data_IF_007240321224
#
_entry.id   IF_007240321224
#
_cell.length_a   1.000
_cell.length_b   1.000
_cell.length_c   1.000
_cell.angle_alpha   90.00
_cell.angle_beta   90.00
_cell.angle_gamma   90.00
#
_symmetry.space_group_name_H-M   'P 1'
#
loop_
_entity.id
_entity.type
_entity.pdbx_description
1 polymer ?
#
# COMPACT_ATOMS: atom_id res chain seq x y z
N UNK A 1 20.10 28.15 -33.03
CA UNK A 1 18.87 28.39 -32.82
C UNK A 1 19.24 27.14 -31.38
N UNK A 2 20.10 27.87 -30.17
CA UNK A 2 19.83 27.33 -29.01
C UNK A 2 18.50 27.11 -27.77
N UNK A 3 18.25 26.13 -27.78
CA UNK A 3 16.74 25.45 -27.28
C UNK A 3 17.32 25.43 -25.45
N UNK A 4 17.08 26.72 -24.90
CA UNK A 4 17.73 26.49 -23.42
C UNK A 4 16.20 25.39 -23.08
N UNK A 5 17.00 24.66 -21.93
CA UNK A 5 16.67 24.17 -21.08
C UNK A 5 15.88 24.71 -19.61
N UNK A 6 14.79 25.07 -19.41
CA UNK A 6 14.68 25.63 -18.24
C UNK A 6 14.55 24.43 -16.95
N UNK A 7 15.56 24.42 -16.07
CA UNK A 7 15.62 23.64 -15.15
C UNK A 7 14.56 24.71 -13.71
N UNK A 8 13.51 23.57 -13.32
CA UNK A 8 12.77 24.41 -12.48
C UNK A 8 13.55 25.00 -11.36
N UNK A 9 13.53 25.68 -10.12
CA UNK A 9 14.01 26.15 -9.02
C UNK A 9 13.31 25.77 -8.16
N UNK A 10 13.54 23.94 -7.70
CA UNK A 10 13.19 23.71 -6.24
C UNK A 10 13.94 23.63 -5.51
N UNK A 11 14.86 24.38 -5.07
CA UNK A 11 15.49 23.78 -3.70
C UNK A 11 15.40 23.17 -2.63
N UNK A 12 15.44 21.84 -2.90
CA UNK A 12 14.82 21.21 -1.35
C UNK A 12 15.67 21.38 -0.59
N UNK A 13 15.26 22.34 0.79
CA UNK A 13 16.09 22.48 2.01
C UNK A 13 15.94 21.25 2.54
N UNK A 14 16.95 20.97 2.51
CA UNK A 14 17.86 18.96 3.09
C UNK A 14 17.62 20.15 4.86
N UNK A 15 16.58 19.98 5.87
CA UNK A 15 16.62 20.24 7.12
C UNK A 15 17.62 19.03 7.47
N UNK A 16 19.42 19.57 8.52
CA UNK A 16 19.91 18.59 8.80
C UNK A 16 19.45 18.82 9.98
N UNK A 17 18.93 17.29 10.00
CA UNK A 17 18.25 16.87 11.71
C UNK A 17 19.66 16.53 12.35
N UNK A 18 19.78 16.24 13.91
CA UNK A 18 20.97 16.27 14.25
C UNK A 18 21.28 14.62 14.46
N UNK A 19 22.76 14.46 14.64
CA UNK A 19 23.25 13.41 14.19
C UNK A 19 23.14 12.14 15.91
N UNK A 20 21.79 11.55 15.52
CA UNK A 20 21.56 10.47 16.23
C UNK A 20 22.41 9.21 15.58
N UNK A 21 23.20 8.25 16.26
CA UNK A 21 23.80 7.58 15.70
C UNK A 21 22.98 6.67 14.54
N UNK A 22 23.52 6.25 13.27
CA UNK A 22 22.79 6.14 12.20
C UNK A 22 22.67 4.70 12.02
N UNK A 23 21.58 3.93 12.90
CA UNK A 23 21.75 2.65 12.28
C UNK A 23 21.61 1.64 11.09
N UNK A 24 22.56 1.80 10.23
CA UNK A 24 22.53 1.21 9.16
C UNK A 24 22.69 -0.44 9.21
N UNK A 25 22.08 -0.93 8.78
CA UNK A 25 22.60 -2.64 8.75
C UNK A 25 22.33 -3.17 6.89
N UNK A 26 22.89 -4.15 7.32
CA UNK A 26 23.02 -4.70 5.97
C UNK A 26 21.72 -4.67 5.16
N UNK A 27 21.87 -4.79 3.93
CA UNK A 27 20.51 -5.08 3.11
C UNK A 27 20.31 -5.94 2.56
N UNK A 28 18.96 -6.53 2.64
CA UNK A 28 18.68 -7.73 2.11
C UNK A 28 19.07 -8.00 0.60
N UNK A 29 19.04 -9.68 -0.03
CA UNK A 29 19.69 -9.61 -1.04
C UNK A 29 18.79 -10.90 -1.58
N UNK A 30 17.51 -10.54 -2.67
CA UNK A 30 17.31 -11.86 -3.26
C UNK A 30 17.53 -12.10 -4.61
N UNK A 31 17.92 -13.42 -4.35
CA UNK A 31 18.93 -14.12 -5.59
C UNK A 31 17.83 -14.81 -6.71
N UNK A 32 17.27 -15.21 -7.61
CA UNK A 32 16.67 -15.81 -8.71
C UNK A 32 17.60 -17.10 -9.09
N UNK A 33 17.41 -17.73 -8.75
CA UNK A 33 18.21 -19.54 -9.30
C UNK A 33 17.41 -20.14 -10.07
N UNK A 34 18.23 -20.17 -11.39
CA UNK A 34 18.04 -21.38 -12.54
C UNK A 34 19.41 -22.08 -12.44
N UNK A 35 18.25 -23.85 -12.05
CA UNK A 35 18.88 -24.94 -11.43
C UNK A 35 20.36 -24.73 -10.83
N UNK A 36 20.34 -23.24 -9.80
CA UNK A 36 21.08 -23.75 -8.17
C UNK A 36 22.27 -21.87 -8.88
N UNK A 37 21.80 -21.90 -10.54
CA UNK A 37 22.91 -20.73 -10.71
C UNK A 37 22.28 -19.28 -10.49
N UNK A 38 22.96 -18.41 -9.93
CA UNK A 38 22.50 -16.97 -9.75
C UNK A 38 22.11 -16.69 -11.37
N UNK A 39 20.90 -16.11 -11.41
CA UNK A 39 20.28 -15.63 -12.48
C UNK A 39 20.50 -13.99 -12.65
N UNK A 40 19.87 -13.82 -11.52
CA UNK A 40 19.43 -12.28 -11.25
C UNK A 40 19.67 -11.63 -10.09
N UNK A 41 19.75 -10.50 -9.10
CA UNK A 41 19.67 -9.94 -7.61
C UNK A 41 19.26 -8.71 -7.44
N UNK A 42 18.10 -8.96 -6.81
CA UNK A 42 17.49 -8.01 -6.08
C UNK A 42 17.83 -7.23 -4.62
N UNK A 43 18.16 -6.54 -4.26
CA UNK A 43 18.74 -5.54 -3.19
C UNK A 43 17.33 -5.00 -2.17
N UNK A 44 16.95 -5.37 -1.47
CA UNK A 44 15.79 -5.13 -0.04
C UNK A 44 16.38 -4.51 1.19
N UNK A 45 15.51 -3.81 1.24
CA UNK A 45 15.40 -2.99 2.61
C UNK A 45 14.27 -3.03 3.42
N UNK A 46 14.18 -3.10 4.69
CA UNK A 46 12.44 -3.69 5.20
C UNK A 46 13.09 -2.84 6.83
N UNK A 47 11.64 -2.38 6.98
CA UNK A 47 11.50 -1.72 8.78
C UNK A 47 10.47 -2.59 9.22
N UNK A 48 10.46 -2.49 10.21
CA UNK A 48 9.15 -3.01 11.08
C UNK A 48 9.23 -1.92 12.95
N UNK A 49 7.86 -1.49 12.55
CA UNK A 49 7.78 -0.62 13.33
C UNK A 49 6.34 -0.92 14.33
N UNK A 50 6.27 -0.17 15.43
CA UNK A 50 5.22 -0.35 16.62
C UNK A 50 4.28 1.26 16.10
N UNK A 51 3.33 1.11 16.76
CA UNK A 51 1.93 1.81 16.44
C UNK A 51 2.41 3.43 17.05
N UNK A 52 4.10 3.71 17.85
CA UNK A 52 3.99 5.12 18.35
C UNK A 52 5.16 5.33 17.18
N UNK A 53 5.54 4.07 16.07
CA UNK A 53 7.08 4.89 15.15
C UNK A 53 8.15 4.51 15.36
N UNK A 54 8.54 3.65 17.16
CA UNK A 54 9.55 3.08 16.59
C UNK A 54 10.01 2.08 16.04
N UNK A 55 11.40 2.26 15.34
CA UNK A 55 11.86 0.98 14.71
C UNK A 55 12.22 -0.06 15.96
N UNK A 56 11.57 -1.41 15.24
CA UNK A 56 12.05 -2.25 16.43
C UNK A 56 13.19 -2.99 15.45
N UNK A 57 13.03 -3.46 13.93
CA UNK A 57 14.13 -4.22 13.42
C UNK A 57 14.29 -3.56 12.07
N UNK A 58 15.24 -3.65 11.49
CA UNK A 58 15.66 -3.07 10.23
C UNK A 58 16.68 -3.78 9.45
N UNK A 59 16.27 -4.30 8.42
CA UNK A 59 17.22 -4.35 6.88
C UNK A 59 17.70 -3.15 6.04
N UNK A 60 19.00 -2.46 5.91
CA UNK A 60 19.06 -1.19 5.27
C UNK A 60 19.06 0.07 6.36
N UNK A 61 18.55 0.92 5.11
CA UNK A 61 18.28 2.22 5.44
C UNK A 61 16.42 2.65 6.52
N UNK A 62 16.55 2.63 7.37
CA UNK A 62 14.96 2.66 7.51
C UNK A 62 14.58 4.04 7.21
N UNK A 63 15.04 5.09 7.00
CA UNK A 63 14.90 6.38 6.57
C UNK A 63 15.29 6.59 5.02
N UNK A 64 14.97 5.29 4.23
CA UNK A 64 15.06 5.65 3.04
C UNK A 64 13.76 5.95 2.66
N UNK A 65 13.93 6.88 1.76
CA UNK A 65 12.36 7.32 1.03
C UNK A 65 11.58 6.73 -0.54
N UNK A 66 10.49 6.87 -0.29
CA UNK A 66 9.89 5.97 -1.63
C UNK A 66 8.68 7.10 -1.66
N UNK A 67 8.21 6.47 -2.86
CA UNK A 67 6.52 7.04 -3.01
C UNK A 67 5.64 5.50 -2.31
N UNK A 68 4.86 5.73 -1.44
CA UNK A 68 3.79 4.79 -1.03
C UNK A 68 3.04 3.98 -1.90
N UNK A 69 2.51 4.69 -2.75
CA UNK A 69 1.84 4.01 -3.85
C UNK A 69 0.87 3.88 -3.67
N UNK A 70 -0.01 2.75 -3.86
CA UNK A 70 -0.85 1.85 -3.80
C UNK A 70 -0.76 0.95 -2.25
N UNK A 71 0.14 1.01 -1.15
CA UNK A 71 -0.13 1.05 -0.16
C UNK A 71 -0.53 2.18 1.06
N UNK A 72 -0.69 3.44 0.00
CA UNK A 72 -1.53 4.52 0.59
C UNK A 72 -3.25 4.02 0.55
N UNK A 73 -3.66 3.26 -0.17
CA UNK A 73 -5.13 3.37 -0.40
C UNK A 73 -6.24 2.68 1.46
N UNK A 74 -5.83 2.01 2.21
CA UNK A 74 -6.33 1.75 3.70
C UNK A 74 -6.22 3.41 3.94
N UNK A 75 -5.04 4.13 3.85
CA UNK A 75 -5.30 5.01 4.84
C UNK A 75 -6.31 6.07 4.20
N UNK A 76 -6.46 6.24 2.63
CA UNK A 76 -7.36 7.28 1.79
C UNK A 76 -9.07 6.81 1.49
N UNK A 77 -8.95 5.72 2.15
CA UNK A 77 -9.80 5.14 2.40
C UNK A 77 -10.65 5.90 4.12
N UNK A 78 -10.17 6.07 4.86
CA UNK A 78 -10.06 6.80 6.08
C UNK A 78 -11.19 8.01 5.81
N UNK A 79 -11.20 8.68 4.25
CA UNK A 79 -12.05 9.59 4.09
C UNK A 79 -13.51 8.97 4.12
N UNK A 80 -13.67 7.62 3.91
CA UNK A 80 -14.57 7.13 3.57
C UNK A 80 -15.27 6.50 4.78
N UNK A 81 -14.98 6.16 5.91
CA UNK A 81 -15.07 5.87 7.13
C UNK A 81 -15.11 6.93 8.60
N UNK A 82 -14.35 8.04 8.31
CA UNK A 82 -14.42 9.54 8.91
C UNK A 82 -15.59 9.92 9.12
N UNK A 83 -16.51 10.18 7.36
CA UNK A 83 -17.37 11.26 7.13
C UNK A 83 -18.72 10.86 7.29
N UNK A 84 -18.59 9.27 7.68
CA UNK A 84 -19.86 8.70 7.29
C UNK A 84 -20.58 8.40 6.12
N UNK A 85 -19.80 8.07 5.26
CA UNK A 85 -19.92 7.80 3.57
C UNK A 85 -20.63 6.77 3.75
N UNK A 86 -20.30 5.39 5.21
CA UNK A 86 -20.77 4.12 4.88
C UNK A 86 -22.09 3.85 4.85
N UNK A 87 -22.58 4.72 6.00
CA UNK A 87 -23.82 4.87 6.75
C UNK A 87 -24.97 5.76 5.60
N UNK A 88 -24.43 6.60 5.09
CA UNK A 88 -25.26 7.25 4.53
C UNK A 88 -25.73 6.71 3.02
N UNK A 89 -24.94 5.78 2.38
CA UNK A 89 -24.66 4.83 1.54
C UNK A 89 -25.44 3.53 1.42
N UNK A 90 -25.72 3.04 2.76
CA UNK A 90 -25.54 1.43 3.02
C UNK A 90 -23.94 0.46 2.45
N UNK A 91 -22.90 1.37 2.62
CA UNK A 91 -21.95 0.67 1.84
C UNK A 91 -21.36 -0.49 3.14
N UNK A 92 -20.88 -1.26 2.48
CA UNK A 92 -20.79 -2.71 3.52
C UNK A 92 -19.00 -3.01 3.52
N UNK A 93 -18.42 -3.71 4.11
CA UNK A 93 -17.12 -4.12 4.30
C UNK A 93 -16.65 -4.87 2.63
N UNK A 94 -17.30 -5.65 1.95
CA UNK A 94 -16.78 -6.11 0.47
C UNK A 94 -16.89 -4.71 -0.26
N UNK A 95 -17.69 -3.62 -0.27
CA UNK A 95 -17.45 -2.26 -1.21
C UNK A 95 -16.53 -1.54 -0.19
N UNK A 96 -16.08 -1.50 0.77
CA UNK A 96 -14.57 -0.79 1.54
C UNK A 96 -13.64 -1.36 0.97
N UNK A 97 -13.40 -2.59 1.15
CA UNK A 97 -12.58 -3.84 0.63
C UNK A 97 -12.01 -3.20 -1.22
N UNK A 98 -13.25 -2.95 -1.48
CA UNK A 98 -12.97 -3.11 -3.15
C UNK A 98 -12.45 -1.06 -3.12
N UNK A 99 -12.54 -0.49 -2.12
CA UNK A 99 -12.01 1.36 -2.23
C UNK A 99 -10.36 0.84 -1.79
N UNK A 100 -10.09 -0.41 -1.12
CA UNK A 100 -9.05 -0.32 -0.56
C UNK A 100 -8.30 -0.90 -1.60
N UNK A 101 -8.42 -1.43 -2.43
CA UNK A 101 -8.53 -2.39 -3.35
C UNK A 101 -7.18 -1.77 -4.75
N UNK A 102 -6.34 -2.70 -5.16
CA UNK A 102 -5.74 -2.75 -6.39
C UNK A 102 -5.82 -3.97 -6.89
N UNK A 103 -7.09 -4.03 -7.86
CA UNK A 103 -7.79 -5.10 -7.99
C UNK A 103 -7.29 -4.98 -9.49
N UNK A 104 -7.60 -6.60 -10.29
CA UNK A 104 -7.65 -7.18 -11.86
C UNK A 104 -8.70 -6.44 -12.52
N UNK A 105 -9.61 -6.24 -11.94
CA UNK A 105 -10.46 -5.84 -12.88
C UNK A 105 -11.49 -7.18 -13.67
N UNK A 106 -11.68 -8.19 -12.27
CA UNK A 106 -12.29 -8.65 -12.90
C UNK A 106 -13.93 -8.23 -12.98
N UNK A 107 -14.89 -9.43 -13.30
CA UNK A 107 -16.64 -8.63 -13.52
C UNK A 107 -16.81 -8.99 -11.96
N UNK A 108 -16.31 -9.48 -11.53
CA UNK A 108 -16.79 -9.44 -10.18
C UNK A 108 -16.48 -7.84 -9.24
N UNK A 109 -15.02 -8.09 -9.56
CA UNK A 109 -14.74 -6.25 -8.74
C UNK A 109 -15.02 -5.41 -9.52
N UNK A 110 -15.29 -5.51 -10.76
CA UNK A 110 -15.69 -4.33 -11.58
C UNK A 110 -17.09 -4.05 -11.08
N UNK A 111 -18.08 -5.18 -11.20
CA UNK A 111 -19.66 -4.74 -10.03
C UNK A 111 -19.25 -4.39 -9.33
N UNK A 112 -18.97 -4.47 -8.18
CA UNK A 112 -18.46 -3.56 -6.65
C UNK A 112 -18.15 -2.47 -6.67
N UNK A 113 -17.03 -1.99 -7.32
CA UNK A 113 -16.80 -0.51 -8.03
C UNK A 113 -17.85 0.19 -8.82
N UNK A 114 -18.75 -0.53 -9.40
CA UNK A 114 -20.13 -0.13 -9.65
C UNK A 114 -21.26 0.17 -9.12
N UNK A 115 -21.09 -0.90 -8.05
CA UNK A 115 -22.68 -0.69 -6.94
C UNK A 115 -21.55 0.41 -5.73
N UNK A 116 -20.69 0.47 -5.54
CA UNK A 116 -20.51 2.08 -5.05
C UNK A 116 -20.77 3.12 -5.50
N UNK A 117 -20.51 3.45 -6.37
CA UNK A 117 -20.98 4.23 -7.55
C UNK A 117 -22.40 4.63 -7.34
N UNK A 118 -23.29 3.17 -8.09
CA UNK A 118 -24.50 3.29 -7.94
C UNK A 118 -24.88 3.40 -6.89
N UNK A 119 -24.63 3.36 -5.48
CA UNK A 119 -25.20 3.73 -4.06
C UNK A 119 -25.02 4.89 -3.87
N UNK A 120 -23.94 5.37 -4.14
CA UNK A 120 -24.02 7.03 -3.90
C UNK A 120 -24.28 7.77 -4.96
N UNK A 121 -25.06 7.36 -5.81
CA UNK A 121 -25.76 8.45 -7.08
C UNK A 121 -24.84 9.04 -7.76
N UNK A 122 -23.40 8.10 -8.09
CA UNK A 122 -22.64 8.74 -8.87
C UNK A 122 -21.90 8.11 -10.15
N UNK A 123 -22.67 9.04 -10.91
CA UNK A 123 -22.63 8.31 -12.56
C UNK A 123 -21.05 7.64 -12.88
N UNK A 124 -20.85 6.63 -13.70
CA UNK A 124 -19.29 5.95 -13.65
C UNK A 124 -18.58 6.91 -14.56
N UNK A 125 -19.30 7.81 -15.04
CA UNK A 125 -18.58 8.57 -15.90
C UNK A 125 -18.05 9.50 -15.59
N UNK A 126 -17.84 10.22 -14.29
CA UNK A 126 -16.96 10.45 -12.92
C UNK A 126 -16.08 10.27 -12.82
N UNK A 127 -15.82 8.69 -13.24
CA UNK A 127 -13.96 8.43 -13.01
C UNK A 127 -13.16 8.71 -13.94
N UNK A 128 -12.56 9.33 -13.24
CA UNK A 128 -10.78 9.71 -13.83
C UNK A 128 -9.75 9.36 -13.84
N UNK A 129 -9.90 8.19 -13.38
CA UNK A 129 -8.52 6.80 -13.59
C UNK A 129 -9.04 6.28 -15.13
N UNK A 130 -7.60 6.02 -15.65
CA UNK A 130 -7.25 5.76 -17.09
C UNK A 130 -7.99 4.69 -17.11
N UNK A 131 -8.45 4.23 -18.48
CA UNK A 131 -8.95 2.90 -19.23
C UNK A 131 -7.45 2.14 -19.31
N UNK A 132 -7.80 0.93 -18.67
CA UNK A 132 -6.51 0.44 -18.60
C UNK A 132 -6.23 -0.49 -20.00
N UNK A 133 -5.12 -0.07 -20.55
CA UNK A 133 -4.53 -1.46 -21.96
C UNK A 133 -5.55 -2.45 -22.18
N UNK A 134 -6.02 -2.55 -23.08
CA UNK A 134 -6.69 -3.62 -23.41
C UNK A 134 -8.20 -3.72 -22.93
N UNK A 135 -8.53 -3.03 -22.05
CA UNK A 135 -9.80 -2.90 -21.24
C UNK A 135 -10.80 -1.78 -21.92
N UNK A 136 -12.03 -1.73 -21.44
CA UNK A 136 -12.93 -1.02 -22.33
C UNK A 136 -13.67 0.07 -21.49
N UNK A 137 -12.93 0.42 -20.24
CA UNK A 137 -13.74 0.84 -18.95
C UNK A 137 -12.70 1.40 -18.00
N UNK A 138 -12.86 2.71 -17.55
CA UNK A 138 -12.05 3.12 -16.05
C UNK A 138 -12.38 2.36 -14.77
N UNK A 139 -13.37 1.51 -14.96
CA UNK A 139 -14.32 0.45 -14.25
C UNK A 139 -13.07 -0.72 -13.69
N UNK A 140 -12.79 -0.81 -15.12
CA UNK A 140 -11.57 -2.02 -14.84
C UNK A 140 -9.74 -1.62 -14.31
N UNK A 141 -9.98 -0.37 -14.46
CA UNK A 141 -8.42 -0.29 -13.89
C UNK A 141 -8.31 -0.25 -12.41
N UNK A 142 -7.16 -0.71 -12.36
CA UNK A 142 -6.81 -0.89 -10.81
C UNK A 142 -6.79 -0.08 -9.60
N UNK A 143 -7.32 1.07 -10.00
CA UNK A 143 -7.93 1.96 -8.97
C UNK A 143 -8.82 2.53 -8.73
N UNK A 144 -9.77 2.11 -9.33
CA UNK A 144 -11.31 2.64 -10.07
C UNK A 144 -12.04 2.21 -8.58
N UNK A 145 -11.73 1.24 -7.39
CA UNK A 145 -12.23 1.66 -6.23
C UNK A 145 -12.07 2.31 -5.05
N UNK A 146 -10.82 2.71 -5.11
CA UNK A 146 -10.28 3.76 -4.55
C UNK A 146 -11.24 5.37 -5.52
N UNK A 147 -11.00 5.37 -6.38
CA UNK A 147 -11.93 6.39 -6.89
C UNK A 147 -13.34 6.29 -6.44
N UNK A 148 -13.88 5.59 -6.91
CA UNK A 148 -15.28 5.37 -6.29
C UNK A 148 -15.88 6.15 -5.07
N UNK A 149 -14.82 5.58 -3.76
CA UNK A 149 -14.82 6.01 -2.68
C UNK A 149 -14.37 7.23 -2.33
N UNK A 150 -13.60 8.02 -3.23
CA UNK A 150 -13.51 9.26 -3.04
C UNK A 150 -14.78 10.29 -3.65
N UNK A 151 -15.07 10.00 -4.86
CA UNK A 151 -16.54 10.33 -5.46
C UNK A 151 -17.59 10.20 -4.73
N UNK A 152 -17.93 8.85 -3.83
CA UNK A 152 -18.72 8.51 -2.63
C UNK A 152 -18.94 10.05 -1.94
N UNK A 153 -17.37 10.10 -1.22
CA UNK A 153 -17.07 11.21 -0.14
C UNK A 153 -17.97 12.72 -0.53
N UNK A 154 -17.22 12.91 -2.39
CA UNK A 154 -17.91 14.49 -2.44
C UNK A 154 -19.30 14.09 -2.74
N UNK A 155 -20.10 13.16 -3.18
CA UNK A 155 -21.28 13.43 -3.13
C UNK A 155 -21.94 13.39 -2.15
N UNK A 156 -21.60 13.14 -0.43
CA UNK A 156 -21.97 13.23 0.40
C UNK A 156 -21.92 14.48 0.71
N UNK A 157 -20.65 14.90 0.82
CA UNK A 157 -20.26 16.18 0.95
C UNK A 157 -20.72 17.47 0.45
N UNK A 158 -21.54 17.05 -0.85
CA UNK A 158 -21.86 18.17 -1.80
C UNK A 158 -20.37 18.69 -2.45
N UNK A 159 -19.29 17.84 -2.44
CA UNK A 159 -18.37 19.12 -3.08
C UNK A 159 -18.04 18.19 -4.86
N UNK A 160 -18.09 18.93 -5.22
CA UNK A 160 -17.46 18.95 -6.85
C UNK A 160 -17.49 17.67 -7.22
N UNK A 161 -17.78 16.87 -8.15
CA UNK A 161 -17.10 15.23 -8.64
C UNK A 161 -15.80 15.74 -10.33
N UNK A 162 -16.16 17.08 -10.28
CA UNK A 162 -14.73 17.43 -11.44
C UNK A 162 -13.39 17.44 -10.65
N UNK A 163 -12.48 17.65 -10.95
CA UNK A 163 -10.75 17.70 -10.53
C UNK A 163 -10.94 17.13 -8.90
N UNK A 164 -11.60 15.87 -8.71
CA UNK A 164 -11.10 15.52 -7.45
C UNK A 164 -9.75 15.04 -7.05
N UNK A 165 -8.97 15.08 -8.20
CA UNK A 165 -7.91 14.50 -8.41
C UNK A 165 -6.42 16.03 -7.65
N UNK A 166 -7.15 16.76 -7.79
CA UNK A 166 -6.29 18.06 -7.60
C UNK A 166 -5.88 17.80 -6.47
N UNK A 167 -4.72 18.42 -5.70
CA UNK A 167 -4.56 18.81 -4.13
C UNK A 167 -5.35 20.31 -3.70
N UNK A 168 -5.70 20.81 -4.40
CA UNK A 168 -6.62 21.93 -3.50
C UNK A 168 -8.08 21.46 -3.48
N UNK A 169 -8.76 20.16 -3.91
CA UNK A 169 -9.81 19.67 -3.59
C UNK A 169 -10.16 19.08 -2.96
N UNK A 170 -11.24 19.54 -1.44
CA UNK A 170 -11.41 19.34 -0.10
C UNK A 170 -11.49 17.69 -0.25
N UNK A 171 -11.70 16.74 -1.01
CA UNK A 171 -11.16 15.30 -0.61
C UNK A 171 -9.68 14.91 -0.90
N UNK A 172 -9.09 15.44 -1.13
CA UNK A 172 -7.22 15.39 -1.44
C UNK A 172 -7.20 16.16 0.08
N UNK A 173 -7.67 17.28 0.64
CA UNK A 173 -6.79 18.13 1.80
C UNK A 173 -7.38 16.92 2.85
N UNK A 174 -8.46 16.31 2.82
CA UNK A 174 -9.27 15.58 4.16
C UNK A 174 -8.18 14.24 3.81
N UNK A 175 -8.21 13.64 2.60
CA UNK A 175 -6.61 12.61 2.69
C UNK A 175 -5.70 13.25 3.59
N UNK A 176 -5.17 14.56 2.87
CA UNK A 176 -3.62 14.60 4.02
C UNK A 176 -3.73 14.75 4.68
N UNK A 177 -4.69 15.45 5.25
CA UNK A 177 -4.73 15.80 7.09
C UNK A 177 -5.21 14.53 7.84
N UNK A 178 -5.48 13.67 6.94
CA UNK A 178 -5.37 12.53 7.76
C UNK A 178 -4.55 11.74 8.22
N UNK A 179 -3.56 11.63 6.34
CA UNK A 179 -1.96 10.86 6.35
C UNK A 179 -1.18 11.96 7.42
N UNK A 180 -1.25 13.11 7.30
CA UNK A 180 -0.27 13.75 7.89
C UNK A 180 -0.22 13.93 9.56
N UNK A 181 -1.51 13.73 9.80
CA UNK A 181 -2.14 12.97 11.37
C UNK A 181 -1.57 11.95 11.63
N UNK A 182 -1.74 11.22 10.70
CA UNK A 182 -0.79 9.29 11.50
C UNK A 182 0.25 9.16 11.57
N UNK A 183 1.42 10.09 10.30
CA UNK A 183 2.84 10.68 9.89
C UNK A 183 2.63 11.49 11.13
N UNK A 184 2.40 12.09 12.24
CA UNK A 184 2.27 13.20 12.94
C UNK A 184 3.66 14.60 12.58
N UNK A 185 3.30 14.53 11.19
CA UNK A 185 3.88 15.88 10.72
C UNK A 185 3.26 16.82 9.94
N UNK A 186 3.63 17.33 9.85
CA UNK A 186 2.86 18.94 8.76
C UNK A 186 2.00 18.35 7.62
N UNK A 187 1.47 18.69 6.87
CA UNK A 187 0.84 18.02 5.76
C UNK A 187 1.29 19.38 4.31
N UNK A 188 2.07 19.98 4.93
CA UNK A 188 2.83 21.16 3.68
C UNK A 188 4.40 20.42 3.85
N UNK A 189 4.76 19.39 4.32
CA UNK A 189 5.82 18.95 4.61
C UNK A 189 6.04 17.19 3.69
N UNK A 190 4.87 16.86 3.32
CA UNK A 190 4.71 15.55 2.85
C UNK A 190 4.86 16.19 1.23
N UNK A 191 5.84 15.83 0.60
CA UNK A 191 6.07 15.59 -0.71
C UNK A 191 5.37 14.53 -1.96
N UNK A 192 4.92 15.57 -2.57
CA UNK A 192 4.07 14.93 -3.20
C UNK A 192 3.75 14.58 -5.04
N UNK A 193 3.27 14.02 -5.12
CA UNK A 193 3.68 13.65 -6.37
C UNK A 193 2.04 12.72 -7.37
N UNK A 194 2.14 12.68 -8.37
CA UNK A 194 0.53 11.67 -8.73
C UNK A 194 1.29 10.34 -9.11
N UNK A 195 -0.08 9.83 -8.70
CA UNK A 195 0.10 8.10 -9.09
C UNK A 195 -0.46 7.90 -10.71
N UNK A 196 -0.04 6.96 -11.27
CA UNK A 196 -0.45 6.83 -12.52
C UNK A 196 -2.05 6.66 -12.66
N UNK A 197 -2.81 6.50 -11.68
CA UNK A 197 -4.47 7.01 -11.98
C UNK A 197 -4.40 7.98 -11.36
N UNK A 198 -3.96 9.24 -11.34
CA UNK A 198 -3.73 10.66 -11.59
C UNK A 198 -3.56 11.08 -9.95
N UNK A 199 -4.39 10.29 -8.91
CA UNK A 199 -4.51 10.84 -7.88
C UNK A 199 -3.06 11.12 -6.99
N UNK A 200 -2.63 11.70 -5.79
CA UNK A 200 -2.08 12.00 -5.21
C UNK A 200 -1.40 10.88 -4.53
N UNK A 201 0.11 10.94 -3.94
CA UNK A 201 0.68 9.67 -3.64
C UNK A 201 1.87 10.74 -2.64
N UNK A 202 2.20 10.14 -1.77
CA UNK A 202 3.87 10.74 -0.92
C UNK A 202 4.75 9.94 -1.01
N UNK A 203 5.99 10.66 -0.59
CA UNK A 203 6.81 10.60 -0.76
C UNK A 203 8.02 10.36 0.69
N UNK A 204 7.93 9.03 1.66
CA UNK A 204 7.90 8.99 2.66
C UNK A 204 9.24 8.26 3.02
N UNK A 205 9.22 8.37 3.65
CA UNK A 205 10.60 7.06 4.58
C UNK A 205 9.84 5.95 4.89
N UNK A 206 10.65 4.60 4.90
CA UNK A 206 10.04 3.49 5.24
C UNK A 206 9.79 3.40 6.43
N UNK A 207 10.57 3.93 7.46
CA UNK A 207 9.55 3.70 9.03
C UNK A 207 8.59 4.28 8.78
N UNK A 208 8.07 5.16 8.02
CA UNK A 208 6.71 6.12 8.21
C UNK A 208 5.39 5.12 7.97
N UNK A 209 6.43 4.48 6.58
CA UNK A 209 5.05 4.02 6.15
C UNK A 209 5.03 2.63 6.85
N UNK A 210 5.59 1.53 7.58
CA UNK A 210 5.72 0.40 8.43
C UNK A 210 4.79 1.11 9.74
N UNK A 211 4.94 2.14 10.11
CA UNK A 211 4.13 3.26 11.05
C UNK A 211 2.83 3.08 11.10
N UNK A 212 2.87 3.41 9.98
CA UNK A 212 1.36 3.79 9.40
C UNK A 212 0.73 2.49 9.48
N UNK A 213 1.20 1.25 8.99
CA UNK A 213 0.70 -0.38 8.90
C UNK A 213 0.86 -0.72 10.59
N UNK A 214 1.68 -0.54 11.08
CA UNK A 214 1.54 -0.39 12.66
C UNK A 214 0.17 -0.11 13.39
N UNK A 215 -0.04 1.44 12.62
CA UNK A 215 -1.25 2.26 13.35
C UNK A 215 -2.51 1.57 12.96
N UNK A 216 -3.08 1.16 11.46
CA UNK A 216 -3.58 0.37 11.02
C UNK A 216 -4.20 -1.23 11.24
N UNK A 217 -2.93 -1.53 11.74
CA UNK A 217 -3.03 -3.29 12.82
C UNK A 217 -3.94 -2.72 14.27
N UNK A 218 -3.56 -1.65 15.42
CA UNK A 218 -3.40 -1.71 16.83
C UNK A 218 -4.59 -1.73 16.90
N UNK A 219 -5.75 -1.20 15.82
CA UNK A 219 -7.41 -1.47 17.05
C UNK A 219 -7.34 -0.03 17.50
N UNK A 220 -6.65 0.89 17.36
CA UNK A 220 -7.09 2.54 18.29
C UNK A 220 -7.92 2.89 17.43
N UNK A 221 -8.49 2.70 16.49
CA UNK A 221 -9.47 3.81 15.80
C UNK A 221 -10.44 2.92 14.80
N UNK A 222 -11.48 3.31 15.22
CA UNK A 222 -12.90 2.86 14.63
C UNK A 222 -13.13 2.13 13.20
N UNK A 223 -12.04 3.35 12.62
CA UNK A 223 -12.18 3.82 11.39
C UNK A 223 -11.15 2.62 10.11
N UNK A 224 -10.08 2.60 11.19
CA UNK A 224 -8.77 1.96 10.57
C UNK A 224 -9.65 0.43 11.19
N UNK A 225 -9.96 -0.11 11.95
CA UNK A 225 -10.78 -1.39 12.25
C UNK A 225 -11.44 -1.96 11.15
N UNK A 226 -12.62 -1.04 10.73
CA UNK A 226 -13.64 -1.19 9.98
C UNK A 226 -12.44 -1.51 8.24
N UNK A 227 -11.38 -0.77 8.19
CA UNK A 227 -10.62 -1.03 6.96
C UNK A 227 -9.96 -2.67 7.37
N UNK A 228 -9.80 -2.64 7.91
CA UNK A 228 -8.91 -3.78 8.59
C UNK A 228 -9.50 -5.43 8.13
N UNK A 229 -10.91 -4.72 8.92
CA UNK A 229 -11.70 -6.14 8.92
C UNK A 229 -12.41 -6.28 7.48
N UNK A 230 -12.78 -5.34 6.60
CA UNK A 230 -13.02 -5.34 5.06
C UNK A 230 -12.29 -6.00 4.44
N UNK A 231 -10.57 -5.10 4.37
CA UNK A 231 -9.84 -6.33 3.66
C UNK A 231 -9.45 -7.84 3.88
N UNK A 232 -9.67 -8.03 4.82
CA UNK A 232 -9.04 -9.45 5.97
C UNK A 232 -10.40 -10.46 5.65
N UNK A 233 -11.24 -10.25 5.49
CA UNK A 233 -13.10 -10.73 5.51
C UNK A 233 -12.81 -10.95 3.61
N UNK A 234 -12.33 -9.96 2.83
CA UNK A 234 -12.77 -9.60 1.54
C UNK A 234 -11.36 -9.71 0.72
N UNK A 235 -10.31 -10.25 0.82
CA UNK A 235 -9.06 -10.18 0.57
C UNK A 235 -9.39 -10.42 -1.10
N UNK A 236 -9.92 -11.10 -1.90
CA UNK A 236 -9.77 -11.19 -3.15
C UNK A 236 -10.55 -9.97 -3.75
N UNK A 237 -11.50 -9.08 -3.12
CA UNK A 237 -11.51 -7.78 -3.85
C UNK A 237 -10.59 -6.56 -3.58
N UNK A 238 -9.92 -6.90 -2.75
CA UNK A 238 -8.59 -5.94 -2.28
C UNK A 238 -7.40 -5.96 -3.59
N UNK A 239 -7.02 -7.36 -3.55
CA UNK A 239 -5.58 -7.58 -4.37
C UNK A 239 -6.23 -9.38 -5.71
N UNK A 240 -6.88 -9.33 -5.71
CA UNK A 240 -7.39 -10.39 -6.64
C UNK A 240 -7.14 -11.96 -5.98
N UNK A 241 -7.89 -13.05 -6.87
CA UNK A 241 -7.04 -14.41 -6.74
C UNK A 241 -5.88 -14.46 -7.32
N UNK A 242 -5.43 -15.52 -6.26
CA UNK A 242 -3.69 -15.66 -6.55
C UNK A 242 -2.39 -14.72 -6.28
N UNK A 243 -2.76 -13.70 -5.59
CA UNK A 243 -1.61 -12.62 -5.28
C UNK A 243 -1.80 -12.74 -3.51
N UNK A 244 -0.53 -12.49 -3.17
CA UNK A 244 0.58 -12.64 -2.62
C UNK A 244 -0.52 -11.71 -0.72
N UNK A 245 -1.12 -10.64 -1.11
CA UNK A 245 -1.80 -10.36 -0.30
C UNK A 245 -3.09 -10.95 0.01
N UNK A 246 -3.87 -11.51 -0.78
CA UNK A 246 -4.53 -12.42 -1.18
C UNK A 246 -4.67 -13.68 0.05
N UNK A 247 -3.37 -14.12 -0.55
CA UNK A 247 -2.95 -15.47 -0.07
C UNK A 247 -2.90 -15.20 1.68
N UNK A 248 -1.61 -14.63 1.87
CA UNK A 248 -1.12 -13.91 3.28
C UNK A 248 -3.11 -13.57 3.99
N UNK A 249 -3.59 -12.99 3.70
CA UNK A 249 -4.82 -12.07 4.44
C UNK A 249 -5.36 -13.96 4.64
N UNK A 250 -6.14 -14.70 4.15
CA UNK A 250 -6.70 -15.85 3.77
C UNK A 250 -6.03 -16.83 4.72
N UNK A 251 -4.88 -16.95 4.88
CA UNK A 251 -3.70 -18.47 5.30
C UNK A 251 -3.51 -17.69 7.04
N UNK A 252 -3.58 -16.50 7.11
CA UNK A 252 -3.30 -15.54 8.61
C UNK A 252 -4.85 -15.47 9.27
N UNK A 253 -5.86 -16.30 8.57
CA UNK A 253 -7.19 -15.99 8.92
C UNK A 253 -7.56 -14.34 10.32
N UNK A 254 -7.28 -13.36 9.66
CA UNK A 254 -7.69 -12.17 10.41
C UNK A 254 -6.45 -11.78 11.30
N UNK A 255 -5.51 -12.67 11.44
CA UNK A 255 -4.07 -12.09 12.33
C UNK A 255 -3.25 -10.83 11.31
N UNK A 256 -3.32 -10.96 10.26
CA UNK A 256 -2.73 -9.95 9.28
C UNK A 256 -3.18 -9.28 7.99
N UNK A 257 -2.64 -7.83 8.11
CA UNK A 257 -3.77 -7.17 6.98
C UNK A 257 -2.06 -6.73 5.69
N UNK A 258 -2.65 -6.52 4.35
CA UNK A 258 -0.97 -6.56 4.09
C UNK A 258 -2.00 -6.24 2.59
N UNK A 259 -1.25 -5.21 2.24
CA UNK A 259 -1.24 -4.27 0.90
C UNK A 259 0.04 -4.28 0.25
N UNK A 260 0.09 -4.53 -1.39
CA UNK A 260 0.75 -4.23 -2.28
C UNK A 260 0.96 -3.43 -2.13
N UNK A 261 1.95 -2.24 -2.86
CA UNK A 261 2.13 -0.88 -3.59
C UNK A 261 3.24 -1.69 -5.09
N UNK A 262 2.90 -0.75 -6.24
CA UNK A 262 3.78 -0.45 -7.11
C UNK A 262 5.56 -0.34 -6.37
N UNK A 263 6.21 -0.13 -7.37
CA UNK A 263 7.55 -0.47 -7.31
C UNK A 263 8.32 -1.29 -6.45
N UNK A 264 8.25 -2.45 -6.26
CA UNK A 264 8.46 -3.57 -5.51
C UNK A 264 7.80 -3.00 -3.36
N UNK A 265 7.16 -2.41 -3.48
CA UNK A 265 6.57 -2.31 -1.55
C UNK A 265 5.78 -2.82 -1.67
N UNK A 266 5.91 -3.60 -0.46
CA UNK A 266 4.67 -4.72 0.25
C UNK A 266 4.91 -4.50 1.75
N UNK A 267 3.51 -3.58 2.30
CA UNK A 267 3.36 -3.71 3.54
C UNK A 267 2.39 -4.42 4.60
N UNK A 268 2.72 -4.83 5.84
CA UNK A 268 2.05 -5.81 6.35
C UNK A 268 1.77 -5.26 7.63
N UNK A 269 0.73 -4.97 8.26
CA UNK A 269 0.71 -5.58 9.71
C UNK A 269 -0.02 -6.46 10.43
N UNK A 270 0.02 -6.44 11.58
CA UNK A 270 0.07 -7.84 12.39
C UNK A 270 -1.23 -7.11 13.53
N UNK A 271 -2.44 -7.54 13.18
CA UNK A 271 -3.67 -7.15 14.14
C UNK A 271 -3.70 -7.99 15.33
N UNK A 272 -4.05 -6.41 16.02
CA UNK A 272 -3.49 -6.52 17.68
C UNK A 272 -2.60 -6.30 18.38
N UNK A 273 -1.78 -6.19 17.90
CA UNK A 273 0.01 -6.40 18.26
C UNK A 273 0.03 -4.45 17.55
N UNK A 274 -0.27 -3.75 17.09
CA UNK A 274 0.14 -2.72 16.57
C UNK A 274 1.70 -2.72 16.08
N UNK A 275 2.32 -3.47 15.52
CA UNK A 275 3.35 -4.26 14.98
C UNK A 275 3.01 -3.78 13.07
N UNK A 276 3.97 -2.93 12.68
CA UNK A 276 3.88 -2.70 10.99
C UNK A 276 5.12 -3.41 10.19
N UNK A 277 5.03 -3.80 9.02
CA UNK A 277 6.18 -3.87 8.18
C UNK A 277 6.12 -3.24 7.11
N UNK A 278 7.13 -2.54 6.40
CA UNK A 278 7.26 -1.94 5.50
C UNK A 278 8.54 -2.67 4.61
N UNK A 279 8.52 -3.29 3.37
CA UNK A 279 9.18 -3.75 2.61
C UNK A 279 9.56 -3.08 1.76
N UNK A 280 10.95 -2.53 0.49
CA UNK A 280 11.18 -1.85 -0.78
C UNK A 280 12.10 -2.87 -1.13
N UNK A 281 11.52 -3.41 -2.24
CA UNK A 281 12.77 -4.15 -3.53
C UNK A 281 13.22 -2.63 -4.14
N UNK A 282 14.58 -2.12 -4.13
CA UNK A 282 15.10 -0.99 -4.74
C UNK A 282 15.16 -1.40 -6.09
N UNK A 283 15.12 -1.98 -6.75
CA UNK A 283 14.80 -2.05 -8.62
C UNK A 283 13.48 -2.13 -9.10
N UNK A 284 12.29 -2.05 -8.29
CA UNK A 284 10.92 -2.13 -8.30
C UNK A 284 10.56 -3.92 -8.73
N UNK A 285 11.16 -4.44 -8.35
CA UNK A 285 10.72 -5.93 -9.23
C UNK A 285 10.12 -6.70 -8.30
N UNK A 286 8.65 -6.74 -9.26
CA UNK A 286 7.45 -7.46 -7.89
C UNK A 286 7.98 -8.87 -7.75
N UNK A 287 8.51 -9.88 -8.02
CA UNK A 287 8.75 -11.08 -7.57
C UNK A 287 9.41 -10.99 -6.63
N UNK A 288 10.79 -10.77 -5.88
CA UNK A 288 11.47 -10.15 -5.18
C UNK A 288 10.73 -9.70 -3.94
N UNK A 289 9.70 -9.08 -3.38
CA UNK A 289 8.81 -8.35 -2.62
C UNK A 289 8.01 -9.45 -1.83
N UNK A 290 7.47 -10.25 -2.52
CA UNK A 290 7.05 -11.55 -1.94
C UNK A 290 7.77 -12.28 -1.45
N UNK A 291 8.88 -12.94 -2.03
CA UNK A 291 9.69 -13.51 -1.07
C UNK A 291 10.08 -13.35 -0.23
N UNK A 292 10.94 -12.00 0.36
CA UNK A 292 11.17 -11.34 1.30
C UNK A 292 10.52 -11.20 2.29
N UNK A 293 8.94 -11.00 1.68
CA UNK A 293 7.81 -10.95 2.83
C UNK A 293 7.53 -12.18 3.56
N UNK A 294 7.77 -13.66 2.99
CA UNK A 294 7.89 -14.49 3.07
C UNK A 294 8.98 -14.87 4.44
N UNK A 295 10.08 -14.85 3.91
CA UNK A 295 11.03 -14.65 4.65
C UNK A 295 11.11 -14.24 5.79
N UNK A 296 10.88 -12.62 6.10
CA UNK A 296 10.68 -11.72 7.19
C UNK A 296 9.45 -12.40 8.05
N UNK A 297 8.64 -12.89 7.39
CA UNK A 297 7.40 -13.13 8.38
C UNK A 297 7.54 -14.32 9.19
N UNK A 298 8.28 -15.44 8.55
CA UNK A 298 8.91 -16.85 9.06
C UNK A 298 9.81 -16.25 9.99
N UNK A 299 10.61 -15.26 9.68
CA UNK A 299 12.07 -14.59 11.20
C UNK A 299 11.31 -14.37 12.36
N UNK A 300 10.13 -13.18 12.18
CA UNK A 300 9.48 -12.58 13.07
C UNK A 300 8.23 -13.32 13.70
N UNK A 301 8.22 -14.76 13.43
CA UNK A 301 6.97 -15.81 13.80
C UNK A 301 5.84 -15.29 13.83
N UNK A 302 5.73 -14.48 12.66
CA UNK A 302 4.15 -14.01 12.66
C UNK A 302 3.23 -14.97 11.33
N UNK A 303 3.91 -15.93 11.14
CA UNK A 303 3.42 -16.85 10.16
C UNK A 303 3.42 -18.27 10.53
N UNK A 304 2.99 -19.21 10.75
CA UNK A 304 3.38 -20.43 11.10
C UNK A 304 4.13 -20.91 9.96
N UNK A 305 4.97 -22.45 10.69
CA UNK A 305 5.86 -23.14 9.17
C UNK A 305 5.15 -23.64 8.47
N UNK A 306 4.20 -24.01 8.85
CA UNK A 306 3.33 -24.88 7.75
C UNK A 306 2.24 -23.27 6.18
N UNK A 307 2.01 -22.78 6.99
CA UNK A 307 1.79 -21.34 6.20
C UNK A 307 3.32 -20.99 5.51
N UNK A 308 4.38 -21.01 6.07
CA UNK A 308 5.26 -20.42 5.40
C UNK A 308 5.89 -21.29 4.42
N UNK A 309 5.53 -22.82 4.55
CA UNK A 309 6.06 -23.21 3.50
C UNK A 309 4.99 -23.63 2.00
N UNK A 310 3.60 -22.92 2.42
CA UNK A 310 2.36 -23.19 1.32
C UNK A 310 3.06 -21.55 0.49
N UNK A 311 2.96 -20.16 1.51
CA UNK A 311 3.78 -19.41 0.47
C UNK A 311 4.67 -19.33 0.06
N UNK A 312 6.06 -19.93 0.76
CA UNK A 312 7.11 -20.24 -0.37
C UNK A 312 6.75 -21.12 -1.55
N UNK A 313 5.91 -22.33 -1.25
CA UNK A 313 5.60 -23.07 -2.59
C UNK A 313 5.12 -22.02 -3.91
N UNK A 314 4.51 -21.01 -3.57
CA UNK A 314 3.50 -19.82 -4.63
C UNK A 314 4.42 -19.04 -4.84
N UNK A 315 5.40 -18.17 -4.22
CA UNK A 315 5.29 -16.82 -4.41
C UNK A 315 7.32 -17.32 -4.24
N UNK A 316 7.91 -17.80 -4.04
CA UNK A 316 9.33 -18.49 -4.22
C UNK A 316 9.80 -19.21 -5.06
N UNK A 317 8.81 -20.19 -6.05
CA UNK A 317 9.22 -21.16 -7.00
C UNK A 317 8.32 -20.32 -8.37
N UNK A 318 9.04 -20.08 -9.21
CA UNK A 318 8.21 -19.31 -10.53
C UNK A 318 8.38 -20.03 -11.47
N UNK A 319 9.20 -21.00 -11.75
CA UNK A 319 8.79 -22.24 -11.89
C UNK A 319 9.65 -23.53 -11.83
N UNK A 320 9.74 -24.82 -12.43
CA UNK A 320 10.45 -25.91 -11.92
C UNK A 320 11.70 -25.67 -11.96
N UNK A 321 12.33 -24.56 -12.67
CA UNK A 321 13.67 -24.40 -13.65
C UNK A 321 14.29 -23.30 -12.35
N UNK A 322 13.25 -22.47 -11.74
CA UNK A 322 13.47 -21.27 -10.95
C UNK A 322 13.01 -21.47 -9.42
N UNK A 323 14.29 -20.93 -8.73
CA UNK A 323 13.59 -20.57 -7.50
C UNK A 323 14.03 -19.27 -6.59
N UNK A 324 13.70 -18.26 -5.64
CA UNK A 324 14.21 -17.20 -5.12
C UNK A 324 14.81 -17.70 -4.14
N UNK A 325 15.99 -16.99 -3.78
CA UNK A 325 16.63 -17.74 -2.53
C UNK A 325 16.55 -15.98 -1.88
N UNK A 326 16.12 -15.99 -0.13
CA UNK A 326 16.65 -14.46 0.47
C UNK A 326 17.42 -14.84 1.22
N UNK A 327 18.84 -13.61 1.21
CA UNK A 327 20.25 -13.81 1.64
C UNK A 327 19.93 -12.44 3.04
N UNK A 328 20.59 -12.79 3.88
CA UNK A 328 19.96 -11.38 5.45
C UNK A 328 18.74 -11.63 5.81
N UNK A 329 19.32 -10.69 7.15
CA UNK A 329 17.62 -10.88 7.93
C UNK A 329 17.86 -9.71 9.05
N UNK A 330 16.53 -9.51 9.45
CA UNK A 330 16.38 -8.28 10.03
C UNK A 330 17.03 -8.12 11.22
N UNK A 331 17.92 -7.19 11.61
CA UNK A 331 18.72 -6.78 12.56
C UNK A 331 17.09 -6.23 13.80
N UNK A 332 17.65 -6.76 14.76
CA UNK A 332 17.04 -5.77 16.07
C UNK A 332 17.52 -4.91 16.75
N UNK A 333 17.11 -3.60 16.75
CA UNK A 333 17.38 -2.09 17.65
C UNK A 333 16.94 -2.41 18.78
#
# INVERSE_FOLDING_TARGET
>A
MQTAVLLSPYRVKVLRMTRGKRTQTPTLEVRLLREGIVESTHRVQAVVCDDRGRVLSVAGNPETSTFIRSALKPFQALAVTATGTMERYNLNDRDLAIICSSHHGTMEQVRQVFNVLWRSDVDPSALQCPVPEGKQSPLQHNCSGKHAGMLAVCQQRQWSLNNYLQYSHPVQKLILSQVAELMKMPGEELIRAHDDCGAPTYFVQLRQIAGLYAQLASGGNLGMERIVRAMTHHPVMVAGEGTFDTELMRLSQGELVSKAGAEGIQCIGRIGEGLGIAIKVMDGAKRAKSAVAVQLLRQLGWISPSMSETLAEKFMKPSEFKRLEVIGELSML
#
